data_IF_259719456075
#
_entry.id   IF_259719456075
#
_cell.length_a   1.000
_cell.length_b   1.000
_cell.length_c   1.000
_cell.angle_alpha   90.00
_cell.angle_beta   90.00
_cell.angle_gamma   90.00
#
_symmetry.space_group_name_H-M   'P 1'
#
loop_
_entity.id
_entity.type
_entity.pdbx_description
1 polymer ?
2 non-polymer ?
3 non-polymer ?
4 water ?
#
# COMPACT_ATOMS: atom_id res chain seq x y z
N UNK A 1 -16.28 -5.45 -8.90
CA UNK A 1 -15.29 -4.74 -9.71
C UNK A 1 -14.22 -5.71 -10.18
N UNK A 2 -13.85 -5.60 -11.45
CA UNK A 2 -12.89 -6.53 -12.07
C UNK A 2 -11.99 -5.79 -13.07
N UNK A 3 -10.78 -6.31 -13.21
CA UNK A 3 -9.86 -5.82 -14.23
C UNK A 3 -9.32 -6.97 -15.05
N UNK A 4 -8.69 -6.66 -16.16
CA UNK A 4 -7.83 -7.63 -16.83
C UNK A 4 -6.63 -6.96 -17.49
N UNK A 5 -5.68 -7.79 -17.86
CA UNK A 5 -4.45 -7.38 -18.50
C UNK A 5 -4.37 -8.00 -19.88
N UNK A 6 -4.17 -7.14 -20.89
CA UNK A 6 -4.13 -7.59 -22.28
C UNK A 6 -5.32 -8.49 -22.62
N UNK A 7 -6.50 -8.16 -22.11
CA UNK A 7 -7.71 -8.90 -22.43
C UNK A 7 -7.78 -10.30 -21.85
N UNK A 8 -6.97 -10.58 -20.84
CA UNK A 8 -6.95 -11.89 -20.21
C UNK A 8 -8.10 -12.16 -19.24
N UNK A 9 -7.94 -13.16 -18.38
CA UNK A 9 -9.00 -13.52 -17.45
C UNK A 9 -9.17 -12.44 -16.39
N UNK A 10 -10.34 -12.41 -15.78
CA UNK A 10 -10.71 -11.37 -14.83
C UNK A 10 -9.89 -11.44 -13.55
N UNK A 11 -9.63 -10.26 -12.98
CA UNK A 11 -8.86 -10.09 -11.76
C UNK A 11 -9.66 -9.27 -10.75
N UNK A 12 -9.78 -9.79 -9.53
CA UNK A 12 -10.59 -9.14 -8.52
C UNK A 12 -9.78 -8.49 -7.40
N UNK A 13 -8.51 -8.85 -7.31
CA UNK A 13 -7.62 -8.32 -6.29
C UNK A 13 -6.27 -8.98 -6.48
N UNK A 14 -5.27 -8.48 -5.75
CA UNK A 14 -3.96 -9.11 -5.75
C UNK A 14 -2.96 -8.51 -6.70
N UNK A 15 -1.88 -9.25 -6.91
CA UNK A 15 -0.74 -8.76 -7.65
C UNK A 15 -0.68 -9.41 -9.01
N UNK A 16 -0.51 -8.59 -10.04
CA UNK A 16 -0.46 -9.09 -11.42
C UNK A 16 0.70 -8.48 -12.20
N UNK A 17 1.41 -9.31 -12.95
CA UNK A 17 2.44 -8.81 -13.85
C UNK A 17 1.82 -8.16 -15.08
N UNK A 18 2.38 -7.00 -15.47
CA UNK A 18 1.94 -6.30 -16.67
C UNK A 18 3.16 -6.09 -17.56
N UNK A 19 3.18 -6.79 -18.70
CA UNK A 19 4.35 -6.73 -19.57
C UNK A 19 4.18 -5.62 -20.61
N UNK A 20 5.25 -4.88 -20.84
CA UNK A 20 5.18 -3.71 -21.70
C UNK A 20 6.35 -3.68 -22.67
N UNK A 21 6.10 -3.21 -23.88
CA UNK A 21 7.19 -2.98 -24.82
C UNK A 21 7.65 -1.54 -24.68
N UNK A 22 8.94 -1.34 -24.44
CA UNK A 22 9.46 0.01 -24.27
C UNK A 22 10.39 0.39 -25.41
N UNK A 23 10.65 1.69 -25.52
CA UNK A 23 11.66 2.18 -26.44
C UNK A 23 13.01 1.59 -26.08
N UNK A 24 13.66 0.91 -27.04
CA UNK A 24 14.91 0.18 -26.77
C UNK A 24 16.08 1.07 -26.35
N UNK A 25 15.99 2.38 -26.57
CA UNK A 25 17.03 3.31 -26.10
C UNK A 25 16.39 4.47 -25.34
N UNK A 26 17.00 4.87 -24.22
CA UNK A 26 16.48 5.98 -23.43
C UNK A 26 17.40 7.20 -23.50
N UNK A 27 16.94 8.23 -24.18
CA UNK A 27 17.78 9.39 -24.43
C UNK A 27 17.92 10.27 -23.19
N UNK A 28 19.18 10.62 -22.85
CA UNK A 28 19.49 11.49 -21.72
C UNK A 28 18.62 12.74 -21.72
N UNK A 29 18.03 13.05 -20.57
CA UNK A 29 17.18 14.22 -20.43
C UNK A 29 15.80 14.07 -21.05
N UNK A 30 15.47 12.87 -21.54
CA UNK A 30 14.16 12.62 -22.13
C UNK A 30 13.39 11.52 -21.40
N UNK A 31 12.10 11.75 -21.17
CA UNK A 31 11.22 10.77 -20.52
C UNK A 31 10.98 9.52 -21.35
N UNK A 32 11.12 8.36 -20.73
CA UNK A 32 10.66 7.11 -21.30
C UNK A 32 9.22 6.91 -20.88
N UNK A 33 8.33 6.65 -21.85
CA UNK A 33 6.90 6.52 -21.56
C UNK A 33 6.45 5.07 -21.43
N UNK A 34 5.73 4.78 -20.36
CA UNK A 34 5.12 3.48 -20.16
C UNK A 34 3.62 3.69 -20.12
N UNK A 35 2.97 3.50 -21.27
CA UNK A 35 1.54 3.70 -21.38
C UNK A 35 0.78 2.45 -20.90
N UNK A 36 0.26 2.48 -19.69
CA UNK A 36 -0.44 1.34 -19.16
C UNK A 36 -1.91 1.26 -19.60
N UNK A 37 -2.44 2.32 -20.21
CA UNK A 37 -3.80 2.24 -20.77
C UNK A 37 -3.83 1.20 -21.89
N UNK A 38 -2.67 0.86 -22.42
CA UNK A 38 -2.59 -0.12 -23.52
C UNK A 38 -2.71 -1.55 -23.01
N UNK A 39 -2.73 -1.74 -21.69
CA UNK A 39 -2.71 -3.09 -21.12
C UNK A 39 -3.73 -3.39 -20.02
N UNK A 40 -4.06 -2.40 -19.19
CA UNK A 40 -4.93 -2.67 -18.06
C UNK A 40 -6.30 -2.03 -18.29
N UNK A 41 -7.36 -2.82 -18.12
CA UNK A 41 -8.72 -2.30 -18.21
C UNK A 41 -9.53 -2.84 -17.05
N UNK A 42 -10.52 -2.07 -16.60
CA UNK A 42 -11.37 -2.49 -15.50
C UNK A 42 -12.83 -2.16 -15.79
N UNK A 43 -13.74 -2.78 -15.08
CA UNK A 43 -15.16 -2.51 -15.32
C UNK A 43 -16.00 -2.76 -14.08
N UNK A 44 -17.22 -2.23 -14.11
CA UNK A 44 -18.20 -2.44 -13.08
C UNK A 44 -18.89 -3.78 -13.35
N UNK A 45 -19.07 -4.61 -12.33
CA UNK A 45 -19.53 -5.97 -12.60
C UNK A 45 -21.05 -6.07 -12.73
N UNK A 46 -21.75 -4.96 -12.51
CA UNK A 46 -23.18 -4.88 -12.82
C UNK A 46 -23.48 -4.03 -14.03
N UNK A 47 -22.77 -2.90 -14.12
CA UNK A 47 -23.07 -1.89 -15.11
C UNK A 47 -24.22 -1.02 -14.63
N UNK A 48 -24.59 -0.03 -15.44
CA UNK A 48 -25.73 0.82 -15.16
C UNK A 48 -25.58 1.82 -14.02
N UNK A 49 -24.35 1.99 -13.51
CA UNK A 49 -24.11 2.95 -12.44
C UNK A 49 -24.97 2.67 -11.21
N UNK A 50 -25.11 1.38 -10.88
CA UNK A 50 -25.94 0.96 -9.74
C UNK A 50 -25.13 0.91 -8.43
N UNK A 51 -24.03 0.16 -8.43
CA UNK A 51 -23.08 0.14 -7.32
C UNK A 51 -21.72 0.63 -7.85
N UNK A 52 -21.57 1.94 -7.95
CA UNK A 52 -20.43 2.53 -8.66
C UNK A 52 -19.12 2.26 -7.93
N UNK A 53 -18.09 1.88 -8.71
CA UNK A 53 -16.74 1.67 -8.16
C UNK A 53 -15.90 2.93 -8.16
N UNK A 54 -15.04 3.07 -7.15
CA UNK A 54 -14.21 4.26 -7.00
C UNK A 54 -12.78 3.84 -6.85
N UNK A 55 -11.96 4.24 -7.80
CA UNK A 55 -10.61 3.70 -7.94
C UNK A 55 -9.56 4.79 -7.83
N UNK A 56 -8.52 4.55 -7.03
CA UNK A 56 -7.39 5.48 -7.01
C UNK A 56 -6.07 4.74 -6.87
N UNK A 57 -4.97 5.44 -7.16
CA UNK A 57 -3.65 4.88 -6.96
C UNK A 57 -3.14 5.34 -5.61
N UNK A 58 -2.27 4.54 -5.00
CA UNK A 58 -1.97 4.68 -3.58
C UNK A 58 -0.55 5.15 -3.27
N UNK A 59 -0.49 6.08 -2.32
CA UNK A 59 0.76 6.52 -1.73
C UNK A 59 1.73 5.36 -1.49
N UNK A 60 2.97 5.54 -1.90
CA UNK A 60 3.97 4.50 -1.73
C UNK A 60 4.30 3.77 -3.01
N UNK A 61 3.40 3.81 -3.99
CA UNK A 61 3.71 3.25 -5.30
C UNK A 61 5.03 3.82 -5.80
N UNK A 62 5.90 2.96 -6.31
CA UNK A 62 7.28 3.35 -6.53
C UNK A 62 7.96 2.57 -7.64
N UNK A 63 9.14 3.04 -8.01
CA UNK A 63 10.02 2.26 -8.86
C UNK A 63 10.49 1.04 -8.08
N UNK A 64 10.87 0.01 -8.82
CA UNK A 64 11.44 -1.19 -8.27
C UNK A 64 12.82 -1.22 -8.87
N UNK A 65 13.72 -1.51 -8.00
CA UNK A 65 13.46 -1.71 -6.60
C UNK A 65 13.96 -3.14 -6.51
N UNK A 66 15.21 -3.35 -6.95
CA UNK A 66 16.26 -2.33 -7.44
C UNK A 66 16.27 -1.47 -8.79
N UNK A 67 16.03 -0.17 -8.59
CA UNK A 67 15.95 0.89 -9.61
C UNK A 67 15.26 2.12 -9.01
N UNK A 68 15.25 2.14 -7.69
CA UNK A 68 14.65 3.16 -6.83
C UNK A 68 15.28 4.48 -6.93
N UNK A 69 16.42 4.53 -7.55
CA UNK A 69 17.12 5.77 -7.68
C UNK A 69 16.47 6.70 -8.69
N UNK A 70 15.64 6.15 -9.54
CA UNK A 70 15.01 6.95 -10.54
C UNK A 70 13.86 7.81 -10.09
N UNK A 71 13.69 8.90 -10.80
CA UNK A 71 12.53 9.74 -10.60
C UNK A 71 11.68 9.78 -11.86
N UNK A 72 10.49 10.34 -11.72
CA UNK A 72 9.58 10.37 -12.84
C UNK A 72 8.25 11.01 -12.52
N UNK A 73 7.25 10.70 -13.34
CA UNK A 73 5.92 11.22 -13.16
C UNK A 73 4.93 10.10 -13.41
N UNK A 74 3.78 10.17 -12.75
CA UNK A 74 2.70 9.21 -13.00
C UNK A 74 1.45 9.99 -13.38
N UNK A 75 0.98 9.76 -14.61
CA UNK A 75 -0.27 10.34 -15.07
C UNK A 75 -1.43 9.44 -14.67
N UNK A 76 -2.42 10.00 -13.96
CA UNK A 76 -3.63 9.27 -13.59
C UNK A 76 -4.82 10.15 -13.69
N UNK A 77 -5.73 9.83 -14.61
CA UNK A 77 -7.04 10.46 -14.65
C UNK A 77 -7.03 11.98 -14.47
N UNK A 78 -6.38 12.64 -15.42
CA UNK A 78 -6.38 14.09 -15.60
C UNK A 78 -5.35 14.83 -14.76
N UNK A 79 -4.56 14.11 -13.96
CA UNK A 79 -3.52 14.75 -13.13
C UNK A 79 -2.19 14.04 -13.31
N UNK A 80 -1.10 14.80 -13.38
CA UNK A 80 0.24 14.22 -13.44
C UNK A 80 0.92 14.43 -12.10
N UNK A 81 1.21 13.32 -11.42
CA UNK A 81 1.82 13.30 -10.08
C UNK A 81 3.31 13.02 -10.15
N UNK A 82 4.09 13.60 -9.21
CA UNK A 82 5.46 13.11 -9.07
C UNK A 82 5.44 11.62 -8.73
N UNK A 83 6.46 10.90 -9.19
CA UNK A 83 6.58 9.47 -8.94
C UNK A 83 8.03 9.20 -8.47
N UNK A 84 8.19 8.42 -7.39
CA UNK A 84 7.14 7.68 -6.67
C UNK A 84 6.07 8.54 -6.01
N UNK A 85 4.91 7.92 -5.83
CA UNK A 85 3.74 8.64 -5.31
C UNK A 85 3.87 8.92 -3.82
N UNK A 86 3.69 10.18 -3.43
CA UNK A 86 3.79 10.55 -2.02
C UNK A 86 2.41 10.85 -1.41
N UNK A 87 1.35 10.59 -2.19
CA UNK A 87 0.01 10.88 -1.75
C UNK A 87 -0.92 9.97 -2.55
N UNK A 88 -2.19 9.86 -2.15
CA UNK A 88 -3.16 9.12 -2.95
C UNK A 88 -3.64 10.02 -4.08
N UNK A 89 -3.94 9.42 -5.21
CA UNK A 89 -4.39 10.18 -6.39
C UNK A 89 -5.86 10.50 -6.31
N UNK A 90 -6.31 11.32 -7.25
CA UNK A 90 -7.74 11.52 -7.48
C UNK A 90 -8.44 10.19 -7.75
N UNK A 91 -9.75 10.18 -7.55
CA UNK A 91 -10.59 9.02 -7.77
C UNK A 91 -11.19 8.98 -9.17
N UNK A 92 -11.09 7.80 -9.80
CA UNK A 92 -11.74 7.50 -11.07
C UNK A 92 -12.98 6.68 -10.76
N UNK A 93 -14.11 7.03 -11.34
CA UNK A 93 -15.35 6.33 -11.05
C UNK A 93 -15.76 5.44 -12.20
N UNK A 94 -16.00 4.18 -11.89
CA UNK A 94 -16.27 3.12 -12.87
C UNK A 94 -17.65 2.51 -12.62
N UNK A 95 -18.55 2.64 -13.59
CA UNK A 95 -19.92 2.20 -13.42
C UNK A 95 -20.49 1.49 -14.64
N UNK A 96 -19.75 1.46 -15.74
CA UNK A 96 -20.15 0.71 -16.95
C UNK A 96 -19.60 -0.71 -16.93
N UNK A 97 -20.28 -1.65 -17.58
CA UNK A 97 -19.77 -3.00 -17.70
C UNK A 97 -18.77 -3.08 -18.85
N UNK A 98 -18.88 -2.17 -19.80
CA UNK A 98 -17.90 -2.05 -20.86
C UNK A 98 -16.55 -1.68 -20.24
N UNK A 99 -15.51 -2.47 -20.53
CA UNK A 99 -14.23 -2.17 -19.88
C UNK A 99 -13.70 -0.80 -20.23
N UNK A 100 -13.11 -0.13 -19.24
CA UNK A 100 -12.43 1.12 -19.44
C UNK A 100 -10.94 0.93 -19.24
N UNK A 101 -10.17 1.15 -20.30
CA UNK A 101 -8.70 1.19 -20.19
C UNK A 101 -8.30 2.18 -19.10
N UNK A 102 -7.36 1.82 -18.24
CA UNK A 102 -6.97 2.75 -17.19
C UNK A 102 -6.22 3.95 -17.78
N UNK A 103 -6.63 5.18 -17.39
CA UNK A 103 -5.95 6.38 -17.86
C UNK A 103 -4.67 6.59 -17.08
N UNK A 104 -3.68 5.74 -17.36
CA UNK A 104 -2.50 5.60 -16.53
C UNK A 104 -1.24 5.51 -17.38
N UNK A 105 -0.34 6.46 -17.16
CA UNK A 105 0.93 6.48 -17.87
C UNK A 105 2.05 6.78 -16.89
N UNK A 106 3.14 6.04 -16.99
CA UNK A 106 4.31 6.27 -16.15
C UNK A 106 5.40 6.88 -17.02
N UNK A 107 6.02 7.95 -16.51
CA UNK A 107 7.12 8.59 -17.21
C UNK A 107 8.40 8.42 -16.41
N UNK A 108 9.43 7.91 -17.07
CA UNK A 108 10.69 7.62 -16.39
C UNK A 108 11.81 8.54 -16.85
N UNK A 109 12.36 9.29 -15.90
CA UNK A 109 13.38 10.30 -16.19
C UNK A 109 14.77 9.74 -15.95
N UNK A 110 15.59 9.67 -17.01
CA UNK A 110 16.94 9.12 -16.92
C UNK A 110 17.95 10.15 -16.39
N UNK A 116 25.24 1.31 -20.23
CA UNK A 116 24.73 0.23 -21.05
C UNK A 116 23.26 -0.01 -20.80
N UNK A 117 22.92 -1.21 -20.34
CA UNK A 117 21.53 -1.55 -20.06
C UNK A 117 21.03 -0.86 -18.78
N UNK A 118 20.00 -0.04 -18.93
CA UNK A 118 19.39 0.66 -17.79
C UNK A 118 18.17 -0.10 -17.27
N UNK A 119 17.43 -0.72 -18.18
CA UNK A 119 16.28 -1.54 -17.83
C UNK A 119 16.44 -2.95 -18.40
N UNK A 120 16.37 -3.94 -17.51
CA UNK A 120 16.44 -5.34 -17.92
C UNK A 120 15.07 -5.93 -18.15
N UNK A 121 14.89 -6.57 -19.30
CA UNK A 121 13.66 -7.28 -19.59
C UNK A 121 13.39 -8.34 -18.53
N UNK A 122 12.13 -8.45 -18.10
CA UNK A 122 11.73 -9.51 -17.18
C UNK A 122 11.80 -9.14 -15.70
N UNK A 123 12.48 -8.04 -15.37
CA UNK A 123 12.55 -7.58 -14.00
C UNK A 123 11.42 -6.61 -13.70
N UNK A 124 10.86 -6.67 -12.50
CA UNK A 124 9.89 -5.65 -12.09
C UNK A 124 10.57 -4.28 -11.99
N UNK A 125 10.01 -3.28 -12.68
CA UNK A 125 10.60 -1.94 -12.64
C UNK A 125 9.73 -0.90 -11.90
N UNK A 126 8.46 -1.24 -11.67
CA UNK A 126 7.61 -0.41 -10.81
C UNK A 126 6.50 -1.26 -10.20
N UNK A 127 6.07 -0.86 -9.01
CA UNK A 127 4.96 -1.51 -8.32
C UNK A 127 3.89 -0.45 -8.05
N UNK A 128 2.78 -0.57 -8.76
CA UNK A 128 1.71 0.42 -8.67
C UNK A 128 0.55 -0.18 -7.88
N UNK A 129 0.26 0.42 -6.73
CA UNK A 129 -0.82 -0.03 -5.87
C UNK A 129 -2.09 0.73 -6.21
N UNK A 130 -3.15 -0.01 -6.50
CA UNK A 130 -4.44 0.56 -6.83
C UNK A 130 -5.47 0.12 -5.79
N UNK A 131 -6.32 1.05 -5.38
CA UNK A 131 -7.33 0.78 -4.36
C UNK A 131 -8.73 0.93 -4.95
N UNK A 132 -9.60 -0.01 -4.62
CA UNK A 132 -10.99 0.02 -5.05
C UNK A 132 -11.93 0.04 -3.86
N UNK A 133 -12.92 0.92 -3.89
CA UNK A 133 -14.04 0.82 -2.97
C UNK A 133 -15.31 1.21 -3.73
N UNK A 134 -16.39 0.45 -3.52
CA UNK A 134 -17.63 0.73 -4.22
C UNK A 134 -18.54 1.65 -3.40
N UNK A 135 -19.84 1.57 -3.63
CA UNK A 135 -20.78 2.57 -3.14
C UNK A 135 -21.77 2.03 -2.10
N UNK A 136 -22.25 0.81 -2.31
CA UNK A 136 -23.24 0.19 -1.43
C UNK A 136 -22.59 -0.65 -0.32
N UNK A 137 -23.26 -0.74 0.82
CA UNK A 137 -22.73 -1.48 1.96
C UNK A 137 -21.41 -0.91 2.48
N UNK A 138 -20.45 -1.79 2.69
CA UNK A 138 -19.11 -1.41 3.13
C UNK A 138 -18.29 -0.85 1.97
N UNK A 139 -18.71 -1.18 0.76
CA UNK A 139 -17.98 -0.80 -0.43
C UNK A 139 -17.05 -1.92 -0.86
N UNK A 140 -16.91 -2.93 0.01
CA UNK A 140 -16.16 -4.13 -0.34
C UNK A 140 -14.77 -3.78 -0.91
N UNK A 141 -13.97 -3.05 -0.12
CA UNK A 141 -12.69 -2.53 -0.62
C UNK A 141 -11.73 -3.64 -0.97
N UNK A 142 -10.97 -3.43 -2.04
CA UNK A 142 -9.99 -4.42 -2.47
C UNK A 142 -8.72 -3.74 -2.95
N UNK A 143 -7.61 -4.43 -2.80
CA UNK A 143 -6.33 -3.92 -3.25
C UNK A 143 -5.82 -4.67 -4.48
N UNK A 144 -5.30 -3.92 -5.44
CA UNK A 144 -4.58 -4.49 -6.58
C UNK A 144 -3.15 -3.96 -6.55
N UNK A 145 -2.20 -4.77 -7.00
CA UNK A 145 -0.88 -4.25 -7.32
C UNK A 145 -0.50 -4.65 -8.73
N UNK A 146 -0.04 -3.67 -9.48
CA UNK A 146 0.42 -3.91 -10.85
C UNK A 146 1.93 -3.87 -10.89
N UNK A 147 2.53 -5.02 -11.18
CA UNK A 147 3.97 -5.13 -11.27
C UNK A 147 4.38 -4.94 -12.71
N UNK A 148 5.02 -3.80 -13.00
CA UNK A 148 5.35 -3.43 -14.38
C UNK A 148 6.68 -4.06 -14.79
N UNK A 149 6.64 -4.82 -15.88
CA UNK A 149 7.79 -5.57 -16.38
C UNK A 149 8.03 -5.30 -17.86
N UNK A 150 9.25 -4.94 -18.23
CA UNK A 150 9.55 -4.69 -19.65
C UNK A 150 9.80 -5.99 -20.41
N UNK A 151 9.34 -6.06 -21.65
CA UNK A 151 9.61 -7.18 -22.54
C UNK A 151 10.99 -7.12 -23.16
N UNK A 152 11.61 -5.94 -23.11
CA UNK A 152 12.88 -5.74 -23.80
C UNK A 152 13.88 -4.92 -22.99
N UNK A 153 15.15 -5.03 -23.37
CA UNK A 153 16.19 -4.18 -22.81
C UNK A 153 15.94 -2.73 -23.16
N UNK A 154 16.35 -1.84 -22.27
CA UNK A 154 16.44 -0.42 -22.60
C UNK A 154 17.85 0.01 -22.29
N UNK A 155 18.52 0.69 -23.22
CA UNK A 155 19.92 1.05 -23.05
C UNK A 155 20.16 2.53 -23.27
N UNK A 156 21.31 2.99 -22.75
CA UNK A 156 21.76 4.40 -22.75
C UNK A 156 20.67 5.43 -23.03
N UNK B 1 15.77 6.94 8.38
CA UNK B 1 14.65 6.50 9.22
C UNK B 1 14.70 4.98 9.46
N UNK B 2 14.55 4.57 10.71
CA UNK B 2 14.64 3.16 11.08
C UNK B 2 13.63 2.80 12.17
N UNK B 3 13.20 1.53 12.18
CA UNK B 3 12.33 0.99 13.24
C UNK B 3 12.88 -0.30 13.79
N UNK B 4 12.34 -0.75 14.92
CA UNK B 4 12.56 -2.13 15.33
C UNK B 4 11.36 -2.69 16.09
N UNK B 5 11.36 -4.00 16.26
CA UNK B 5 10.27 -4.72 16.88
C UNK B 5 10.84 -5.42 18.11
N UNK B 6 10.23 -5.20 19.26
CA UNK B 6 10.70 -5.71 20.56
C UNK B 6 12.22 -5.62 20.70
N UNK B 7 12.76 -4.47 20.31
CA UNK B 7 14.18 -4.19 20.47
C UNK B 7 15.14 -4.93 19.54
N UNK B 8 14.59 -5.61 18.54
CA UNK B 8 15.41 -6.37 17.61
C UNK B 8 16.19 -5.51 16.63
N UNK B 9 16.62 -6.13 15.53
CA UNK B 9 17.48 -5.45 14.57
C UNK B 9 16.73 -4.33 13.85
N UNK B 10 17.47 -3.33 13.38
CA UNK B 10 16.89 -2.17 12.70
C UNK B 10 16.23 -2.58 11.38
N UNK B 11 15.17 -1.86 11.04
CA UNK B 11 14.35 -2.14 9.86
C UNK B 11 14.17 -0.86 9.06
N UNK B 12 14.52 -0.88 7.77
CA UNK B 12 14.47 0.32 6.96
C UNK B 12 13.34 0.32 5.94
N UNK B 13 12.70 -0.83 5.76
CA UNK B 13 11.63 -1.00 4.79
C UNK B 13 11.17 -2.44 4.84
N UNK B 14 10.05 -2.72 4.18
CA UNK B 14 9.61 -4.08 3.99
C UNK B 14 8.61 -4.58 5.01
N UNK B 15 8.40 -5.89 4.98
CA UNK B 15 7.41 -6.56 5.81
C UNK B 15 8.04 -7.20 7.04
N UNK B 16 7.45 -6.93 8.19
CA UNK B 16 7.94 -7.47 9.45
C UNK B 16 6.77 -8.02 10.25
N UNK B 17 6.94 -9.21 10.83
CA UNK B 17 5.89 -9.79 11.65
C UNK B 17 5.99 -9.26 13.07
N UNK B 18 4.85 -8.84 13.63
CA UNK B 18 4.81 -8.35 15.00
C UNK B 18 3.92 -9.25 15.84
N UNK B 19 4.51 -9.89 16.86
CA UNK B 19 3.78 -10.84 17.68
C UNK B 19 3.25 -10.20 18.95
N UNK B 20 1.99 -10.48 19.24
CA UNK B 20 1.34 -9.94 20.42
C UNK B 20 0.67 -11.04 21.23
N UNK B 21 0.57 -10.81 22.54
CA UNK B 21 -0.19 -11.68 23.43
C UNK B 21 -1.56 -11.11 23.71
N UNK B 22 -2.60 -11.89 23.41
CA UNK B 22 -3.98 -11.45 23.62
C UNK B 22 -4.68 -12.30 24.67
N UNK B 23 -5.83 -11.83 25.14
CA UNK B 23 -6.62 -12.58 26.11
C UNK B 23 -7.06 -13.90 25.52
N UNK B 24 -6.72 -15.00 26.20
CA UNK B 24 -7.06 -16.35 25.74
C UNK B 24 -8.55 -16.50 25.56
N UNK B 25 -9.28 -15.80 26.42
CA UNK B 25 -10.73 -15.80 26.38
C UNK B 25 -11.26 -14.38 26.48
N UNK B 26 -12.02 -13.98 25.47
CA UNK B 26 -12.74 -12.71 25.48
C UNK B 26 -14.19 -13.03 25.14
N UNK B 27 -15.11 -12.14 25.50
CA UNK B 27 -16.53 -12.39 25.31
C UNK B 27 -17.29 -11.20 24.74
N UNK B 28 -18.57 -11.40 24.40
CA UNK B 28 -19.35 -10.32 23.78
C UNK B 28 -19.81 -9.31 24.82
N UNK B 29 -19.96 -8.04 24.47
CA UNK B 29 -19.45 -7.50 23.22
C UNK B 29 -18.20 -6.73 23.57
N UNK B 30 -17.22 -7.44 24.11
CA UNK B 30 -15.92 -6.87 24.39
C UNK B 30 -15.13 -6.77 23.09
N UNK B 31 -14.09 -5.95 23.09
CA UNK B 31 -13.22 -5.87 21.93
C UNK B 31 -11.84 -6.42 22.25
N UNK B 32 -11.24 -7.09 21.27
CA UNK B 32 -9.83 -7.39 21.37
C UNK B 32 -9.06 -6.11 21.13
N UNK B 33 -8.22 -5.74 22.08
CA UNK B 33 -7.38 -4.57 21.91
C UNK B 33 -5.93 -4.97 21.75
N UNK B 34 -5.36 -4.63 20.61
CA UNK B 34 -3.97 -4.92 20.31
C UNK B 34 -3.16 -3.63 20.36
N UNK B 35 -2.33 -3.49 21.39
CA UNK B 35 -1.52 -2.29 21.57
C UNK B 35 -0.14 -2.47 20.95
N UNK B 36 0.09 -1.90 19.78
CA UNK B 36 1.37 -2.10 19.11
C UNK B 36 2.46 -1.16 19.61
N UNK B 37 2.11 -0.17 20.44
CA UNK B 37 3.12 0.79 20.89
C UNK B 37 4.17 0.10 21.77
N UNK B 38 3.78 -1.00 22.43
CA UNK B 38 4.72 -1.77 23.25
C UNK B 38 5.70 -2.57 22.39
N UNK B 39 5.41 -2.69 21.10
CA UNK B 39 6.19 -3.57 20.24
C UNK B 39 6.98 -2.88 19.13
N UNK B 40 6.47 -1.76 18.62
CA UNK B 40 7.14 -1.13 17.48
C UNK B 40 7.58 0.28 17.81
N UNK B 41 8.86 0.56 17.57
CA UNK B 41 9.41 1.91 17.75
C UNK B 41 10.22 2.33 16.54
N UNK B 42 10.21 3.62 16.24
CA UNK B 42 10.96 4.16 15.10
C UNK B 42 11.66 5.44 15.49
N UNK B 43 12.74 5.76 14.78
CA UNK B 43 13.53 6.93 15.12
C UNK B 43 14.10 7.55 13.86
N UNK B 44 14.45 8.82 13.99
CA UNK B 44 15.17 9.57 12.97
C UNK B 44 16.64 9.20 13.08
N UNK B 45 17.30 8.96 11.96
CA UNK B 45 18.66 8.43 12.00
C UNK B 45 19.74 9.48 12.13
N UNK B 46 19.36 10.76 12.06
CA UNK B 46 20.31 11.86 12.22
C UNK B 46 20.04 12.69 13.47
N UNK B 47 18.75 12.85 13.81
CA UNK B 47 18.37 13.70 14.92
C UNK B 47 18.34 15.18 14.59
N UNK B 48 18.02 16.00 15.58
CA UNK B 48 18.01 17.44 15.42
C UNK B 48 16.95 18.03 14.51
N UNK B 49 16.03 17.19 14.03
CA UNK B 49 15.02 17.61 13.05
C UNK B 49 15.68 18.24 11.83
N UNK B 50 16.88 17.76 11.52
CA UNK B 50 17.63 18.20 10.37
C UNK B 50 17.00 17.70 9.06
N UNK B 51 16.62 16.44 9.04
CA UNK B 51 15.93 15.83 7.90
C UNK B 51 14.74 15.07 8.47
N UNK B 52 13.68 15.79 8.79
CA UNK B 52 12.56 15.21 9.54
C UNK B 52 11.81 14.12 8.76
N UNK B 53 11.49 13.04 9.47
CA UNK B 53 10.71 11.94 8.88
C UNK B 53 9.21 12.12 9.11
N UNK B 54 8.42 11.90 8.05
CA UNK B 54 6.97 12.01 8.12
C UNK B 54 6.37 10.63 7.91
N UNK B 55 5.59 10.18 8.88
CA UNK B 55 5.04 8.84 8.87
C UNK B 55 3.52 8.85 8.94
N UNK B 56 2.89 8.03 8.10
CA UNK B 56 1.46 7.78 8.22
C UNK B 56 1.11 6.34 7.86
N UNK B 57 -0.13 5.94 8.14
CA UNK B 57 -0.61 4.62 7.76
C UNK B 57 -1.39 4.74 6.46
N UNK B 58 -1.46 3.66 5.71
CA UNK B 58 -1.89 3.76 4.32
C UNK B 58 -3.19 3.04 3.99
N UNK B 59 -4.02 3.76 3.25
CA UNK B 59 -5.22 3.22 2.62
C UNK B 59 -5.02 1.80 2.10
N UNK B 60 -5.94 0.91 2.45
CA UNK B 60 -5.88 -0.46 2.01
C UNK B 60 -5.50 -1.44 3.11
N UNK B 61 -4.82 -0.94 4.13
CA UNK B 61 -4.50 -1.76 5.31
C UNK B 61 -5.76 -2.46 5.78
N UNK B 62 -5.67 -3.77 6.02
CA UNK B 62 -6.86 -4.55 6.30
C UNK B 62 -6.60 -5.77 7.17
N UNK B 63 -7.68 -6.41 7.62
CA UNK B 63 -7.58 -7.72 8.24
C UNK B 63 -7.14 -8.75 7.21
N UNK B 64 -6.54 -9.83 7.67
CA UNK B 64 -6.20 -10.95 6.80
C UNK B 64 -7.47 -11.58 6.25
N UNK B 65 -7.34 -12.27 5.12
CA UNK B 65 -8.46 -12.91 4.45
C UNK B 65 -9.47 -13.61 5.34
N UNK B 66 -8.99 -14.46 6.24
CA UNK B 66 -9.86 -15.22 7.14
C UNK B 66 -10.66 -14.34 8.11
N UNK B 67 -10.14 -13.15 8.41
CA UNK B 67 -10.76 -12.30 9.43
C UNK B 67 -11.39 -11.02 8.87
N UNK B 68 -11.60 -10.96 7.56
CA UNK B 68 -12.11 -9.73 6.95
C UNK B 68 -13.59 -9.54 7.22
N UNK B 69 -14.19 -10.50 7.93
CA UNK B 69 -15.57 -10.37 8.35
C UNK B 69 -15.66 -9.57 9.66
N UNK B 70 -14.52 -9.43 10.33
CA UNK B 70 -14.48 -8.76 11.62
C UNK B 70 -14.64 -7.25 11.45
N UNK B 71 -15.18 -6.60 12.48
CA UNK B 71 -15.26 -5.14 12.50
C UNK B 71 -14.01 -4.61 13.18
N UNK B 72 -13.63 -3.38 12.86
CA UNK B 72 -12.40 -2.84 13.39
C UNK B 72 -12.29 -1.33 13.48
N UNK B 73 -11.48 -0.88 14.43
CA UNK B 73 -11.08 0.50 14.53
C UNK B 73 -9.58 0.51 14.72
N UNK B 74 -8.90 1.44 14.05
CA UNK B 74 -7.48 1.60 14.23
C UNK B 74 -7.23 2.95 14.88
N UNK B 75 -6.54 2.94 16.01
CA UNK B 75 -6.16 4.17 16.66
C UNK B 75 -4.73 4.53 16.28
N UNK B 76 -4.55 5.73 15.71
CA UNK B 76 -3.23 6.21 15.32
C UNK B 76 -3.05 7.68 15.68
N UNK B 77 -2.02 7.97 16.48
CA UNK B 77 -1.67 9.34 16.81
C UNK B 77 -2.90 10.13 17.27
N UNK B 78 -3.67 9.53 18.19
CA UNK B 78 -4.82 10.18 18.83
C UNK B 78 -6.11 10.17 18.01
N UNK B 79 -6.08 9.58 16.82
CA UNK B 79 -7.26 9.60 15.96
C UNK B 79 -7.76 8.18 15.69
N UNK B 80 -9.07 7.98 15.80
CA UNK B 80 -9.66 6.68 15.47
C UNK B 80 -10.14 6.65 14.03
N UNK B 81 -9.75 5.61 13.32
CA UNK B 81 -10.13 5.39 11.92
C UNK B 81 -10.84 4.07 11.80
N UNK B 82 -11.90 4.00 10.97
CA UNK B 82 -12.44 2.66 10.71
C UNK B 82 -11.38 1.76 10.09
N UNK B 83 -11.44 0.47 10.40
CA UNK B 83 -10.50 -0.52 9.86
C UNK B 83 -11.29 -1.65 9.20
N UNK B 84 -10.97 -2.00 7.94
CA UNK B 84 -9.81 -1.59 7.13
C UNK B 84 -9.80 -0.11 6.77
N UNK B 85 -8.59 0.41 6.54
CA UNK B 85 -8.42 1.82 6.20
C UNK B 85 -8.88 2.10 4.78
N UNK B 86 -9.81 3.03 4.63
CA UNK B 86 -10.27 3.45 3.31
C UNK B 86 -9.63 4.76 2.88
N UNK B 87 -8.72 5.27 3.73
CA UNK B 87 -7.97 6.50 3.50
C UNK B 87 -6.61 6.32 4.15
N UNK B 88 -5.71 7.27 3.93
CA UNK B 88 -4.49 7.38 4.73
C UNK B 88 -4.80 8.02 6.07
N UNK B 89 -3.90 7.85 7.04
CA UNK B 89 -4.06 8.49 8.34
C UNK B 89 -3.32 9.82 8.38
N UNK B 90 -3.45 10.52 9.50
CA UNK B 90 -2.69 11.74 9.73
C UNK B 90 -1.19 11.45 9.80
N UNK B 91 -0.41 12.51 9.68
CA UNK B 91 1.05 12.42 9.63
C UNK B 91 1.67 12.63 11.01
N UNK B 92 2.57 11.73 11.38
CA UNK B 92 3.38 11.85 12.58
C UNK B 92 4.79 12.23 12.18
N UNK B 93 5.33 13.31 12.77
CA UNK B 93 6.71 13.71 12.52
C UNK B 93 7.66 13.08 13.52
N UNK B 94 8.77 12.52 13.03
CA UNK B 94 9.83 12.05 13.91
C UNK B 94 11.16 12.69 13.50
N UNK B 95 11.76 13.47 14.41
CA UNK B 95 12.97 14.22 14.08
C UNK B 95 14.16 13.88 14.97
N UNK B 96 13.93 13.09 16.02
CA UNK B 96 14.98 12.78 16.99
C UNK B 96 15.44 11.34 16.88
N UNK B 97 16.66 11.06 17.35
CA UNK B 97 17.19 9.70 17.38
C UNK B 97 16.53 8.86 18.48
N UNK B 98 15.77 9.52 19.34
CA UNK B 98 15.02 8.81 20.38
C UNK B 98 13.98 7.86 19.76
N UNK B 99 14.06 6.56 20.09
CA UNK B 99 13.08 5.63 19.52
C UNK B 99 11.67 5.91 20.04
N UNK B 100 10.78 6.33 19.14
CA UNK B 100 9.41 6.64 19.51
C UNK B 100 8.51 5.44 19.29
N UNK B 101 7.87 4.94 20.36
CA UNK B 101 6.84 3.90 20.22
C UNK B 101 5.75 4.36 19.26
N UNK B 102 5.37 3.52 18.32
CA UNK B 102 4.30 3.93 17.41
C UNK B 102 2.97 4.04 18.16
N UNK B 103 2.29 5.18 18.02
CA UNK B 103 1.02 5.45 18.70
C UNK B 103 -0.09 4.74 17.99
N UNK B 104 -0.16 3.43 18.19
CA UNK B 104 -0.97 2.59 17.32
C UNK B 104 -1.63 1.46 18.09
N UNK B 105 -2.95 1.44 18.03
CA UNK B 105 -3.75 0.38 18.61
C UNK B 105 -4.74 -0.11 17.59
N UNK B 106 -5.00 -1.40 17.62
CA UNK B 106 -6.04 -1.97 16.76
C UNK B 106 -7.14 -2.52 17.65
N UNK B 107 -8.38 -2.10 17.39
CA UNK B 107 -9.54 -2.61 18.11
C UNK B 107 -10.32 -3.58 17.24
N UNK B 108 -10.48 -4.81 17.72
CA UNK B 108 -11.09 -5.87 16.93
C UNK B 108 -12.39 -6.37 17.57
N UNK B 109 -13.46 -6.34 16.79
CA UNK B 109 -14.74 -6.89 17.22
C UNK B 109 -15.05 -8.14 16.42
N UNK B 110 -14.94 -9.30 17.06
CA UNK B 110 -15.19 -10.60 16.41
C UNK B 110 -16.58 -10.68 15.78
N UNK B 111 -16.68 -11.29 14.61
CA UNK B 111 -17.96 -11.43 13.92
C UNK B 111 -18.04 -12.78 13.21
N UNK B 116 -15.40 -22.47 17.73
CA UNK B 116 -15.64 -21.16 18.30
C UNK B 116 -14.36 -20.35 18.43
N UNK B 117 -13.31 -20.81 17.75
CA UNK B 117 -12.03 -20.10 17.74
C UNK B 117 -12.13 -18.86 16.86
N UNK B 118 -11.85 -17.70 17.45
CA UNK B 118 -11.94 -16.43 16.73
C UNK B 118 -10.60 -15.99 16.15
N UNK B 119 -9.53 -16.33 16.85
CA UNK B 119 -8.17 -16.04 16.40
C UNK B 119 -7.25 -17.17 16.82
N UNK B 120 -6.56 -17.79 15.85
CA UNK B 120 -5.64 -18.86 16.21
C UNK B 120 -4.19 -18.40 16.17
N UNK B 121 -3.41 -18.92 17.09
CA UNK B 121 -2.01 -18.55 17.22
C UNK B 121 -1.27 -18.70 15.89
N UNK B 122 -0.45 -17.71 15.55
CA UNK B 122 0.39 -17.83 14.37
C UNK B 122 -0.18 -17.28 13.08
N UNK B 123 -1.50 -17.05 13.03
CA UNK B 123 -2.09 -16.56 11.79
C UNK B 123 -1.97 -15.04 11.72
N UNK B 124 -1.79 -14.51 10.52
CA UNK B 124 -1.82 -13.07 10.34
C UNK B 124 -3.21 -12.55 10.64
N UNK B 125 -3.29 -11.58 11.53
CA UNK B 125 -4.54 -10.92 11.92
C UNK B 125 -4.84 -9.76 10.99
N UNK B 126 -3.83 -8.94 10.77
CA UNK B 126 -3.97 -7.71 10.01
C UNK B 126 -2.64 -7.34 9.37
N UNK B 127 -2.72 -6.64 8.25
CA UNK B 127 -1.55 -6.12 7.56
C UNK B 127 -1.62 -4.61 7.55
N UNK B 128 -0.76 -3.97 8.32
CA UNK B 128 -0.84 -2.54 8.47
C UNK B 128 0.31 -1.90 7.71
N UNK B 129 -0.02 -1.18 6.64
CA UNK B 129 0.98 -0.56 5.77
C UNK B 129 1.34 0.85 6.28
N UNK B 130 2.63 1.10 6.45
CA UNK B 130 3.10 2.40 6.91
C UNK B 130 3.99 3.03 5.86
N UNK B 131 3.82 4.33 5.64
CA UNK B 131 4.64 5.08 4.69
C UNK B 131 5.52 6.10 5.38
N UNK B 132 6.76 6.21 4.91
CA UNK B 132 7.73 7.17 5.41
C UNK B 132 8.24 8.03 4.25
N UNK B 133 8.29 9.34 4.48
CA UNK B 133 9.02 10.23 3.58
C UNK B 133 9.65 11.30 4.46
N UNK B 134 10.91 11.61 4.17
CA UNK B 134 11.65 12.58 4.97
C UNK B 134 11.45 13.96 4.36
N UNK B 135 12.49 14.78 4.39
CA UNK B 135 12.32 16.18 4.02
C UNK B 135 13.28 16.65 2.93
N UNK B 136 14.56 16.35 3.09
CA UNK B 136 15.57 16.83 2.16
C UNK B 136 15.55 16.04 0.86
N UNK B 137 15.82 16.73 -0.24
CA UNK B 137 15.85 16.10 -1.55
C UNK B 137 14.56 15.37 -1.88
N UNK B 138 14.69 14.10 -2.27
CA UNK B 138 13.56 13.27 -2.68
C UNK B 138 12.75 12.83 -1.49
N UNK B 139 13.39 12.83 -0.33
CA UNK B 139 12.76 12.37 0.90
C UNK B 139 12.99 10.89 1.13
N UNK B 140 13.62 10.21 0.16
CA UNK B 140 13.84 8.76 0.23
C UNK B 140 12.65 8.00 0.81
N UNK B 141 11.49 8.09 0.13
CA UNK B 141 10.29 7.41 0.60
C UNK B 141 10.51 5.91 0.77
N UNK B 142 9.87 5.34 1.78
CA UNK B 142 10.00 3.92 2.10
C UNK B 142 8.68 3.34 2.58
N UNK B 143 8.43 2.08 2.24
CA UNK B 143 7.22 1.38 2.65
C UNK B 143 7.52 0.30 3.68
N UNK B 144 6.71 0.27 4.74
CA UNK B 144 6.76 -0.77 5.76
C UNK B 144 5.44 -1.49 5.80
N UNK B 145 5.45 -2.78 6.03
CA UNK B 145 4.22 -3.46 6.37
C UNK B 145 4.43 -4.21 7.67
N UNK B 146 3.48 -4.04 8.59
CA UNK B 146 3.51 -4.70 9.88
C UNK B 146 2.45 -5.79 9.86
N UNK B 147 2.91 -7.03 9.84
CA UNK B 147 2.03 -8.20 9.90
C UNK B 147 1.75 -8.55 11.34
N UNK B 148 0.53 -8.30 11.80
CA UNK B 148 0.20 -8.49 13.21
C UNK B 148 -0.26 -9.93 13.44
N UNK B 149 0.36 -10.58 14.42
CA UNK B 149 0.17 -12.00 14.66
C UNK B 149 0.04 -12.28 16.16
N UNK B 150 -0.83 -13.19 16.54
CA UNK B 150 -0.97 -13.52 17.96
C UNK B 150 -0.15 -14.75 18.35
N UNK B 151 0.55 -14.66 19.47
CA UNK B 151 1.28 -15.81 20.01
C UNK B 151 0.32 -16.94 20.39
N UNK B 152 -0.87 -16.57 20.85
CA UNK B 152 -1.81 -17.51 21.41
C UNK B 152 -3.17 -17.44 20.72
N UNK B 153 -3.93 -18.52 20.79
CA UNK B 153 -5.28 -18.53 20.24
C UNK B 153 -6.24 -17.78 21.16
N UNK B 154 -7.26 -17.16 20.58
CA UNK B 154 -8.26 -16.43 21.36
C UNK B 154 -9.60 -17.11 21.20
N UNK B 155 -10.26 -17.42 22.32
CA UNK B 155 -11.54 -18.10 22.25
C UNK B 155 -12.65 -17.29 22.91
N UNK B 156 -13.84 -17.37 22.33
CA UNK B 156 -15.01 -16.73 22.91
C UNK B 156 -15.93 -17.76 23.54
X LIG C 1 -19.24 -6.61 -6.98
X LIG C 1 -18.55 -6.07 -5.75
X LIG C 1 -18.74 -6.95 -4.66
X LIG C 1 -19.07 -4.70 -5.38
X LIG C 1 -18.31 -4.20 -4.29
X LIG C 1 -18.98 -3.81 -6.59
X LIG C 1 -17.62 -3.65 -6.94
X LIG C 1 -19.73 -4.44 -7.74
X LIG C 1 -19.73 -3.53 -8.96
X LIG C 1 -18.54 -3.65 -9.71
X LIG C 1 -19.14 -5.68 -8.05
X LIG C 1 -18.57 -7.81 -7.26
X LIG C 1 -19.08 -8.61 -8.30
X LIG C 1 -18.23 -9.46 -9.00
X LIG C 1 -18.76 -10.26 -10.02
X LIG C 1 -20.10 -10.19 -10.32
X LIG C 1 -20.94 -9.36 -9.62
X LIG C 1 -20.43 -8.57 -8.61
X LIG C 1 -16.84 -9.55 -8.74
X LIG C 1 -16.19 -10.52 -9.13
X LIG C 1 -16.23 -8.66 -8.14
X LIG C 1 -20.19 -6.79 -6.79
X LIG C 1 -17.59 -6.00 -5.92
X LIG C 1 -18.17 -7.63 -4.72
X LIG C 1 -20.01 -4.78 -5.11
X LIG C 1 -18.80 -3.60 -3.84
X LIG C 1 -19.37 -2.94 -6.39
X LIG C 1 -17.11 -3.98 -6.29
X LIG C 1 -20.66 -4.60 -7.46
X LIG C 1 -20.50 -3.76 -9.53
X LIG C 1 -19.83 -2.61 -8.67
X LIG C 1 -17.87 -3.29 -9.27
X LIG C 1 -18.17 -10.84 -10.52
X LIG C 1 -20.46 -10.76 -11.03
X LIG C 1 -21.89 -9.32 -9.84
X LIG C 1 -21.02 -7.97 -8.11
X LIG D 1 -22.61 -1.03 -20.10
X LIG D 1 -23.62 -0.07 -20.53
X LIG D 1 -21.30 -0.51 -20.51
X LIG D 1 -22.70 -1.22 -18.66
X LIG D 1 -22.83 -2.31 -20.76
X LIG E 1 18.35 8.66 6.32
X LIG E 1 17.35 8.62 5.17
X LIG E 1 18.01 8.28 4.01
X LIG E 1 16.67 9.96 5.09
X LIG E 1 15.70 9.90 4.11
X LIG E 1 16.06 10.33 6.43
X LIG E 1 15.00 9.45 6.65
X LIG E 1 17.14 10.27 7.48
X LIG E 1 16.58 10.60 8.86
X LIG E 1 15.91 9.57 9.45
X LIG E 1 17.74 9.05 7.51
X LIG E 1 18.82 7.39 6.43
X LIG E 1 19.85 7.12 7.30
X LIG E 1 20.01 5.85 7.73
X LIG E 1 21.02 5.58 8.63
X LIG E 1 21.87 6.53 9.06
X LIG E 1 21.70 7.78 8.63
X LIG E 1 20.70 8.07 7.76
X LIG E 1 19.15 4.82 7.35
X LIG E 1 18.12 4.98 6.83
X LIG E 1 19.42 3.70 7.61
X LIG E 1 19.08 9.26 6.10
X LIG E 1 16.70 7.95 5.36
X LIG E 1 18.35 8.99 3.62
X LIG E 1 17.33 10.62 4.85
X LIG E 1 15.62 10.67 3.71
X LIG E 1 15.72 11.24 6.38
X LIG E 1 15.22 8.81 7.19
X LIG E 1 17.80 10.94 7.26
X LIG E 1 16.00 11.37 8.80
X LIG E 1 17.32 10.83 9.43
X LIG E 1 16.48 9.03 9.81
X LIG E 1 21.14 4.68 8.95
X LIG E 1 22.57 6.31 9.68
X LIG E 1 22.30 8.48 8.93
X LIG E 1 20.60 8.97 7.45
#
# INVERSE_FOLDING_TARGET
FSCNVDGGSSIGAGTTSVYVNLDPVIQPGQNLVVDLSQHISCWNDYGGWYDTDHINLVQGSAFAGSLQSYKGSLYWNNVTYPFPLTTNTNVLDIGDKTPMPLPLKLYITPVGAAGGVVIKAGEVIARIHMYKIATLGSGNPRNFTWNIISNNSVVMPTGGHHHHHH
FSCNVDGGSSIGAGTTSVYVNLDPVIQPGQNLVVDLSQHISCWNDYGGWYDTDHINLVQGSAFAGSLQSYKGSLYWNNVTYPFPLTTNTNVLDIGDKTPMPLPLKLYITPVGAAGGVVIKAGEVIARIHMYKIATLGSGNPRNFTWNIISNNSVVMPTGGHHHHHH
145 C1 C2 O2 C3 O3 C4 O4 C5 C6 O6 O5 O1 C1' C2' C3' C4' C5' C6' N1' O2' O3' H1 H2 HO2 H3 HO3 H4 HO4 H5 H61 H62 HO6 H3' H4' H5' H6'
SO4 S O1 O2 O3 O4
145 C1 C2 O2 C3 O3 C4 O4 C5 C6 O6 O5 O1 C1' C2' C3' C4' C5' C6' N1' O2' O3' H1 H2 HO2 H3 HO3 H4 HO4 H5 H61 H62 HO6 H3' H4' H5' H6'
#
